data_IF_854062280228
#
_entry.id   IF_854062280228
#
_cell.length_a   1.000
_cell.length_b   1.000
_cell.length_c   1.000
_cell.angle_alpha   90.00
_cell.angle_beta   90.00
_cell.angle_gamma   90.00
#
_symmetry.space_group_name_H-M   'P 1'
#
loop_
_entity.id
_entity.type
_entity.pdbx_description
1 polymer ?
#
# COMPACT_ATOMS: atom_id res chain seq x y z
N UNK A 1 2.81 2.80 -6.52
CA UNK A 1 3.59 2.36 -6.86
C UNK A 1 3.61 1.43 -5.40
N UNK A 2 2.71 1.01 -4.52
CA UNK A 2 3.19 0.06 -3.73
C UNK A 2 2.64 -1.22 -4.27
N UNK A 3 1.25 -0.90 -5.27
CA UNK A 3 0.88 -2.66 -6.23
C UNK A 3 2.06 -2.81 -7.13
N UNK A 4 3.08 -2.38 -7.47
CA UNK A 4 3.72 -2.98 -8.43
C UNK A 4 4.85 -3.54 -7.40
N UNK A 5 5.40 -2.77 -6.89
CA UNK A 5 6.56 -3.54 -5.60
C UNK A 5 5.92 -4.88 -5.36
N UNK A 6 4.53 -4.78 -4.67
CA UNK A 6 4.04 -5.92 -4.53
C UNK A 6 4.04 -7.53 -5.43
N UNK A 7 3.40 -7.00 -6.45
CA UNK A 7 3.31 -7.73 -7.78
C UNK A 7 4.55 -8.67 -7.68
N UNK A 8 5.61 -7.59 -8.14
CA UNK A 8 7.08 -7.94 -8.79
C UNK A 8 7.75 -9.14 -7.59
N UNK A 9 7.61 -8.83 -6.33
CA UNK A 9 7.84 -9.69 -5.09
C UNK A 9 7.38 -10.99 -5.27
N UNK A 10 6.42 -10.78 -5.22
CA UNK A 10 4.84 -12.31 -5.95
C UNK A 10 5.72 -12.88 -7.19
N UNK A 11 5.69 -12.53 -8.02
CA UNK A 11 6.74 -12.87 -9.06
C UNK A 11 7.76 -13.89 -8.97
N UNK A 12 8.30 -12.69 -8.02
CA UNK A 12 10.25 -13.31 -7.28
C UNK A 12 9.87 -14.29 -6.53
N UNK A 13 9.13 -14.31 -5.55
CA UNK A 13 8.68 -15.59 -5.45
C UNK A 13 7.99 -17.11 -5.34
N UNK A 14 7.45 -16.62 -6.56
CA UNK A 14 7.05 -18.46 -7.82
C UNK A 14 7.80 -18.18 -8.50
N UNK A 15 9.15 -17.11 -9.23
CA UNK A 15 10.07 -17.77 -9.81
C UNK A 15 11.10 -18.60 -8.92
N UNK A 16 11.27 -18.01 -8.16
CA UNK A 16 12.29 -19.16 -6.59
C UNK A 16 11.86 -20.21 -6.43
N UNK A 17 10.64 -20.59 -6.28
CA UNK A 17 9.59 -21.83 -6.11
C UNK A 17 9.62 -22.55 -7.31
N UNK A 18 9.40 -21.94 -8.38
CA UNK A 18 9.57 -22.75 -9.49
C UNK A 18 11.01 -23.51 -9.57
N UNK A 19 12.21 -22.61 -9.29
CA UNK A 19 13.77 -22.96 -10.04
C UNK A 19 13.42 -24.10 -8.67
N UNK A 20 13.49 -24.06 -7.07
CA UNK A 20 13.48 -25.32 -6.13
C UNK A 20 12.77 -26.39 -6.77
N UNK A 21 11.45 -26.00 -7.44
CA UNK A 21 10.83 -27.46 -7.77
C UNK A 21 11.19 -28.56 -9.11
N UNK A 22 12.81 -27.60 -9.39
CA UNK A 22 13.14 -28.20 -11.42
C UNK A 22 11.81 -28.04 -12.31
N UNK A 23 10.78 -27.07 -11.70
CA UNK A 23 9.96 -26.96 -12.68
C UNK A 23 10.65 -25.77 -13.88
N UNK A 24 10.37 -26.30 -15.26
CA UNK A 24 10.40 -24.99 -16.52
C UNK A 24 10.15 -24.05 -16.60
N UNK A 25 10.05 -23.39 -16.84
CA UNK A 25 9.93 -21.78 -16.76
C UNK A 25 8.39 -21.45 -17.35
N UNK A 26 8.17 -22.02 -17.95
CA UNK A 26 6.35 -22.96 -18.89
C UNK A 26 5.66 -23.53 -17.44
N UNK A 27 6.12 -24.53 -16.90
CA UNK A 27 5.12 -25.12 -15.45
C UNK A 27 4.86 -24.23 -14.75
N UNK A 28 3.64 -24.26 -14.37
CA UNK A 28 2.46 -23.49 -13.60
C UNK A 28 2.52 -24.57 -12.15
N UNK A 29 2.87 -23.89 -11.15
CA UNK A 29 3.17 -24.31 -10.17
C UNK A 29 1.68 -24.71 -9.22
N UNK A 30 1.43 -25.35 -8.46
CA UNK A 30 0.22 -25.97 -7.95
C UNK A 30 -0.56 -24.72 -7.25
N UNK A 31 -1.65 -24.69 -7.49
CA UNK A 31 -2.62 -24.03 -6.97
C UNK A 31 -2.17 -23.30 -5.32
N UNK A 32 -2.19 -24.21 -4.48
CA UNK A 32 -1.47 -24.35 -3.04
C UNK A 32 -0.32 -23.76 -3.02
N UNK A 33 0.44 -23.69 -3.75
CA UNK A 33 1.98 -22.85 -3.70
C UNK A 33 1.61 -21.58 -4.40
N UNK A 34 1.18 -21.24 -4.96
CA UNK A 34 0.91 -20.10 -5.59
C UNK A 34 -0.02 -19.38 -4.78
N UNK A 35 -0.86 -19.38 -3.69
CA UNK A 35 -1.40 -19.00 -2.79
C UNK A 35 -0.67 -18.66 -1.48
N UNK A 36 0.05 -19.56 -1.65
CA UNK A 36 1.17 -19.13 -0.33
C UNK A 36 2.23 -18.40 -0.85
N UNK A 37 2.95 -18.43 -1.82
CA UNK A 37 3.40 -17.17 -2.53
C UNK A 37 2.96 -15.79 -2.57
N UNK A 38 1.27 -15.55 -2.55
CA UNK A 38 0.58 -14.69 -2.51
C UNK A 38 0.18 -13.91 -1.38
N UNK A 39 0.91 -15.01 -0.26
CA UNK A 39 0.23 -14.82 1.00
C UNK A 39 1.29 -14.20 1.50
N UNK A 40 2.53 -15.17 1.66
CA UNK A 40 4.14 -14.57 1.70
C UNK A 40 4.57 -12.98 1.33
N UNK A 41 4.35 -12.56 0.07
CA UNK A 41 4.43 -11.77 -0.56
C UNK A 41 3.80 -10.48 0.11
N UNK A 42 2.32 -10.61 0.25
CA UNK A 42 1.72 -9.83 1.14
C UNK A 42 1.85 -9.17 2.71
N UNK A 43 2.56 -10.18 3.04
CA UNK A 43 2.97 -10.07 4.57
C UNK A 43 4.27 -9.49 4.50
N UNK A 44 5.33 -9.68 3.59
CA UNK A 44 6.64 -9.73 3.89
C UNK A 44 6.21 -7.45 3.05
N UNK A 45 5.42 -7.63 2.55
CA UNK A 45 5.14 -5.82 2.06
C UNK A 45 3.98 -5.02 3.25
N UNK A 46 3.59 -6.13 3.54
CA UNK A 46 2.60 -5.19 4.72
C UNK A 46 2.89 -3.97 5.93
N UNK A 47 4.40 -4.55 6.19
CA UNK A 47 4.84 -3.48 7.18
C UNK A 47 5.34 -1.74 6.28
N UNK A 48 5.53 -2.03 5.45
CA UNK A 48 6.39 -0.82 4.62
C UNK A 48 5.22 -0.02 3.88
N UNK A 49 4.34 -0.68 3.52
CA UNK A 49 2.75 0.27 3.49
C UNK A 49 2.13 0.31 4.35
N UNK A 50 2.07 -0.19 5.75
CA UNK A 50 1.26 0.41 6.61
C UNK A 50 1.96 1.68 6.80
N UNK A 51 3.30 1.58 7.58
CA UNK A 51 4.34 2.69 7.77
C UNK A 51 3.83 4.10 6.81
N UNK A 52 4.25 3.78 5.67
CA UNK A 52 4.33 4.93 5.00
C UNK A 52 2.53 5.79 4.88
N UNK A 53 1.54 4.89 5.17
CA UNK A 53 0.56 5.37 5.05
C UNK A 53 -0.20 6.01 6.66
N UNK A 54 0.24 5.45 7.30
CA UNK A 54 0.12 6.08 9.27
C UNK A 54 1.23 6.99 9.27
N UNK A 55 2.60 7.30 8.39
CA UNK A 55 3.44 8.23 8.99
C UNK A 55 2.78 9.42 7.56
N UNK A 56 2.06 9.22 6.83
CA UNK A 56 1.70 10.22 5.72
C UNK A 56 0.10 10.77 6.42
N UNK A 57 -0.44 10.30 7.07
CA UNK A 57 -1.80 10.21 8.07
C UNK A 57 -1.38 11.19 9.32
N UNK A 58 -0.46 10.74 10.11
CA UNK A 58 -0.15 11.59 10.72
C UNK A 58 0.72 13.03 10.83
N UNK A 59 1.63 13.19 9.35
CA UNK A 59 2.09 13.86 8.87
C UNK A 59 0.81 15.16 8.71
N UNK A 60 -0.39 14.44 8.18
CA UNK A 60 -1.50 15.61 7.62
C UNK A 60 -2.44 16.38 8.80
N UNK A 61 -2.53 15.14 10.12
CA UNK A 61 -3.78 16.05 11.02
C UNK A 61 -3.12 16.74 11.83
N UNK A 62 -1.95 17.62 11.77
CA UNK A 62 -1.59 18.79 12.18
C UNK A 62 -2.32 20.07 11.52
N UNK A 63 -2.11 20.09 10.35
CA UNK A 63 -2.95 20.79 9.22
C UNK A 63 -4.22 20.27 9.32
N UNK A 64 -4.88 19.04 9.40
CA UNK A 64 -6.83 18.78 9.02
C UNK A 64 -7.09 19.63 11.01
N UNK A 65 -6.35 19.66 11.37
CA UNK A 65 -6.92 19.95 12.73
C UNK A 65 -6.46 22.00 12.94
N UNK A 66 -6.07 22.43 11.97
CA UNK A 66 -6.01 23.47 11.96
C UNK A 66 -4.58 24.32 12.90
N UNK A 67 -3.39 23.03 13.32
CA UNK A 67 -2.73 23.77 14.85
C UNK A 67 -1.82 24.38 13.35
N UNK A 68 -1.52 25.82 14.00
CA UNK A 68 -0.71 26.58 13.96
C UNK A 68 0.20 27.13 14.75
N UNK A 69 1.46 27.01 14.53
CA UNK A 69 2.78 27.18 15.40
C UNK A 69 3.31 28.34 15.16
N UNK A 70 3.67 29.62 15.67
CA UNK A 70 4.08 30.67 15.23
C UNK A 70 5.55 30.96 15.51
N UNK A 71 6.89 30.26 14.44
CA UNK A 71 8.00 29.92 14.41
C UNK A 71 8.60 31.70 14.65
N UNK A 72 8.19 32.22 14.15
CA UNK A 72 9.19 33.50 14.36
C UNK A 72 8.53 34.04 15.91
N UNK A 73 8.02 34.10 16.60
CA UNK A 73 7.61 33.91 18.12
C UNK A 73 8.49 32.94 18.90
N UNK A 74 7.98 31.69 18.59
CA UNK A 74 9.54 30.65 19.69
C UNK A 74 11.40 30.90 19.34
N UNK A 75 11.32 31.78 17.89
CA UNK A 75 12.53 31.85 17.95
C UNK A 75 12.95 33.67 18.19
N UNK A 76 12.25 34.40 18.55
CA UNK A 76 12.66 35.64 18.99
C UNK A 76 12.28 35.37 20.68
N UNK A 77 10.58 34.93 21.18
CA UNK A 77 10.84 35.30 22.46
C UNK A 77 10.68 33.70 23.28
N UNK A 78 11.38 32.65 22.60
CA UNK A 78 11.34 31.66 23.22
C UNK A 78 9.64 30.69 23.24
N UNK A 79 8.48 31.30 23.35
CA UNK A 79 7.39 30.85 23.24
C UNK A 79 6.45 30.90 22.10
N UNK A 80 6.11 30.00 21.82
CA UNK A 80 5.71 28.66 20.36
C UNK A 80 4.07 29.47 21.37
N UNK A 81 3.88 30.42 20.22
CA UNK A 81 1.70 30.53 20.34
C UNK A 81 1.24 29.67 19.15
N UNK A 82 1.10 28.77 20.32
CA UNK A 82 0.14 27.47 19.67
C UNK A 82 -1.23 27.70 19.19
N UNK A 83 -1.90 28.19 17.97
CA UNK A 83 -3.50 28.05 18.16
C UNK A 83 -3.71 27.38 17.05
N UNK A 84 -5.43 27.13 17.33
CA UNK A 84 -6.24 26.26 16.35
C UNK A 84 -6.90 27.40 16.01
N UNK A 85 -6.81 26.86 14.24
CA UNK A 85 -7.85 27.79 13.42
C UNK A 85 -6.94 28.59 12.43
N UNK A 86 -7.58 29.45 11.66
CA UNK A 86 -7.13 30.50 10.80
C UNK A 86 -7.39 30.56 9.29
N UNK A 87 -7.26 31.14 8.34
CA UNK A 87 -7.58 31.36 7.08
C UNK A 87 -7.07 30.72 6.25
N UNK A 88 -6.16 29.56 6.95
CA UNK A 88 -4.74 28.61 6.09
C UNK A 88 -5.99 27.34 6.85
N UNK A 89 -6.49 27.70 7.71
CA UNK A 89 -7.68 26.12 7.81
C UNK A 89 -8.40 25.95 6.89
N UNK A 90 -9.26 27.21 6.86
CA UNK A 90 -10.38 27.10 5.77
C UNK A 90 -10.13 26.12 4.46
N UNK A 91 -8.91 26.88 3.89
CA UNK A 91 -8.52 26.49 2.65
C UNK A 91 -8.28 25.14 2.68
N UNK A 92 -6.98 24.75 3.17
CA UNK A 92 -5.99 23.65 3.67
C UNK A 92 -6.81 22.27 4.43
N UNK A 93 -7.98 22.43 5.51
CA UNK A 93 -8.38 21.84 6.06
C UNK A 93 -8.96 20.97 5.48
N UNK A 94 -10.18 20.86 4.39
CA UNK A 94 -11.04 20.42 3.82
C UNK A 94 -9.77 18.96 2.77
N UNK A 95 -8.66 19.81 2.12
CA UNK A 95 -7.75 19.43 1.34
C UNK A 95 -7.22 17.67 2.42
N UNK A 96 -6.73 18.48 3.66
CA UNK A 96 -6.37 17.38 4.28
C UNK A 96 -7.11 16.09 4.70
N UNK A 97 -8.28 16.55 5.02
CA UNK A 97 -9.20 15.52 5.45
C UNK A 97 -9.53 14.66 4.77
N UNK A 98 -9.80 14.88 3.19
CA UNK A 98 -9.95 14.38 1.60
C UNK A 98 -8.52 13.51 1.73
N UNK A 99 -7.78 13.71 1.65
CA UNK A 99 -6.46 13.21 1.46
C UNK A 99 -6.11 11.92 2.60
N UNK A 100 -6.59 12.51 4.06
CA UNK A 100 -6.50 11.28 4.92
C UNK A 100 -7.52 10.30 4.72
N UNK A 101 -9.00 10.74 4.99
CA UNK A 101 -9.39 9.53 4.37
C UNK A 101 -9.46 8.62 3.38
N UNK A 102 -9.27 9.43 1.85
CA UNK A 102 -9.03 8.76 0.50
C UNK A 102 -7.44 7.96 0.98
N UNK A 103 -6.86 8.41 1.51
CA UNK A 103 -5.52 7.64 1.63
C UNK A 103 -5.51 6.49 2.23
N UNK A 104 -6.23 6.11 3.93
CA UNK A 104 -6.76 4.94 4.51
C UNK A 104 -7.27 4.20 4.03
N UNK A 105 -8.72 4.67 2.56
CA UNK A 105 -9.47 3.53 1.64
C UNK A 105 -8.64 3.32 0.91
N UNK A 106 -7.87 4.19 0.60
CA UNK A 106 -6.99 3.23 -1.00
C UNK A 106 -5.86 2.41 -0.40
N UNK A 107 -5.31 2.35 0.69
CA UNK A 107 -4.71 1.66 1.18
C UNK A 107 -5.43 0.61 1.47
N UNK A 108 -6.34 0.65 2.31
CA UNK A 108 -6.95 -0.99 2.90
C UNK A 108 -7.30 -1.64 1.10
N UNK A 109 -7.96 -0.63 0.24
CA UNK A 109 -8.63 -1.22 -1.27
C UNK A 109 -6.84 -1.70 -2.24
N UNK A 110 -6.08 -1.79 -1.74
CA UNK A 110 -5.07 -1.83 -2.11
C UNK A 110 -4.66 -3.41 -1.55
N UNK A 111 -4.38 -3.32 -0.35
CA UNK A 111 -4.16 -4.50 0.41
C UNK A 111 -4.75 -5.74 0.37
N UNK A 112 -6.15 -5.60 0.00
CA UNK A 112 -6.87 -6.28 -0.31
C UNK A 112 -7.12 -6.82 -1.78
N UNK A 113 -7.35 -6.02 -2.48
CA UNK A 113 -7.50 -6.10 -4.31
C UNK A 113 -6.12 -6.47 -4.89
N UNK A 114 -5.29 -6.23 -4.48
CA UNK A 114 -4.17 -6.29 -5.53
C UNK A 114 -3.79 -8.29 -5.41
N UNK A 115 -3.83 -8.25 -4.15
CA UNK A 115 -3.36 -10.03 -3.98
C UNK A 115 -4.79 -10.60 -4.40
N UNK A 116 -6.16 -10.43 -4.47
CA UNK A 116 -6.89 -10.94 -4.80
C UNK A 116 -6.96 -11.21 -6.20
N UNK A 117 -6.85 -9.79 -7.28
CA UNK A 117 -6.37 -9.81 -8.56
C UNK A 117 -5.57 -10.71 -9.45
N UNK A 118 -4.39 -10.82 -8.67
CA UNK A 118 -3.32 -11.30 -8.85
C UNK A 118 -3.08 -13.02 -9.07
N UNK A 119 -4.27 -13.20 -7.56
CA UNK A 119 -4.46 -14.88 -7.47
C UNK A 119 -5.54 -15.21 -8.67
N UNK A 120 -6.67 -14.58 -8.75
CA UNK A 120 -7.59 -14.54 -9.68
C UNK A 120 -6.76 -14.67 -11.40
N UNK A 121 -6.09 -13.62 -11.64
CA UNK A 121 -5.12 -13.66 -13.16
C UNK A 121 -4.70 -15.20 -13.22
N UNK A 122 -4.11 -15.35 -12.02
CA UNK A 122 -3.17 -16.82 -12.12
C UNK A 122 -4.01 -17.83 -12.28
N UNK A 123 -5.45 -18.08 -11.70
CA UNK A 123 -6.18 -18.77 -11.77
C UNK A 123 -7.07 -18.74 -13.14
N UNK A 124 -6.98 -17.66 -13.51
CA UNK A 124 -8.02 -17.76 -14.84
C UNK A 124 -6.91 -18.33 -16.07
N UNK A 125 -5.55 -17.77 -16.02
CA UNK A 125 -4.28 -18.45 -16.94
C UNK A 125 -4.59 -19.73 -17.07
N UNK A 126 -4.48 -20.74 -15.76
CA UNK A 126 -4.58 -22.29 -15.65
C UNK A 126 -5.71 -22.47 -16.11
N UNK A 127 -6.67 -22.04 -16.05
CA UNK A 127 -8.28 -22.59 -16.39
C UNK A 127 -8.15 -22.16 -18.19
N UNK A 128 -7.54 -21.18 -18.63
CA UNK A 128 -7.07 -21.03 -20.17
C UNK A 128 -6.67 -22.21 -20.75
N UNK A 129 -5.21 -22.41 -19.99
CA UNK A 129 -4.24 -23.33 -20.58
C UNK A 129 -5.26 -24.67 -20.56
N UNK A 130 -5.76 -24.92 -19.64
CA UNK A 130 -6.71 -26.55 -19.52
C UNK A 130 -7.32 -26.83 -20.68
N UNK A 131 -7.66 -25.18 -21.07
CA UNK A 131 -9.05 -25.39 -22.39
C UNK A 131 -8.09 -25.87 -23.64
N UNK A 132 -7.09 -25.27 -24.12
CA UNK A 132 -6.20 -25.34 -24.80
C UNK A 132 -5.63 -26.53 -25.29
N UNK A 133 -5.57 -27.36 -23.96
CA UNK A 133 -5.18 -28.82 -24.25
C UNK A 133 -6.16 -29.81 -24.71
N UNK A 134 -7.36 -29.34 -24.96
CA UNK A 134 -8.28 -30.21 -25.51
C UNK A 134 -8.80 -29.62 -26.67
#
# INVERSE_FOLDING_TARGET
>A
NNSVVLIDYTQLLLDRKKAKLNLEKDNMLPKNEIYESIVKGGKARLRPVILTAITTILGLIPLAIGLNIDLMNLFVNGNPNVYIGGDNVIFWGPLAWTVIFGLTFATFLTLIIVPVTFYLSKRLALKIRSFKLY
#
